data_IF_939547827410
#
_entry.id   IF_939547827410
#
_cell.length_a   1.000
_cell.length_b   1.000
_cell.length_c   1.000
_cell.angle_alpha   90.00
_cell.angle_beta   90.00
_cell.angle_gamma   90.00
#
_symmetry.space_group_name_H-M   'P 1'
#
loop_
_entity.id
_entity.type
_entity.pdbx_description
1 polymer ?
#
# COMPACT_ATOMS: atom_id res chain seq x y z
N UNK A 1 -2.97 15.87 3.88
CA UNK A 1 -3.35 15.18 2.41
C UNK A 1 -4.41 15.26 2.38
N UNK A 2 -5.55 15.76 2.48
CA UNK A 2 -6.52 16.02 2.20
C UNK A 2 -7.26 17.39 1.34
N UNK A 3 -5.66 18.02 1.67
CA UNK A 3 -5.97 19.40 1.07
C UNK A 3 -5.26 19.38 -0.32
N UNK A 4 -4.65 18.34 -0.71
CA UNK A 4 -3.78 18.14 -2.08
C UNK A 4 -4.91 17.61 -2.97
N UNK A 5 -5.83 16.82 -2.02
CA UNK A 5 -6.64 16.02 -3.29
C UNK A 5 -7.88 16.66 -3.78
N UNK A 6 -8.00 18.04 -3.25
CA UNK A 6 -9.46 18.27 -3.53
C UNK A 6 -9.45 19.37 -4.73
N UNK A 7 -8.01 19.52 -5.07
CA UNK A 7 -8.12 20.95 -6.24
C UNK A 7 -7.58 19.44 -8.09
N UNK A 8 -7.81 18.46 -8.02
CA UNK A 8 -7.58 17.68 -9.11
C UNK A 8 -7.61 16.43 -9.05
N UNK A 9 -8.55 15.96 -9.82
CA UNK A 9 -9.19 15.02 -10.53
C UNK A 9 -9.14 13.74 -10.99
N UNK A 10 -7.47 14.04 -11.48
CA UNK A 10 -6.65 13.28 -12.08
C UNK A 10 -5.45 13.03 -11.29
N UNK A 11 -4.77 13.25 -10.22
CA UNK A 11 -3.59 12.58 -9.88
C UNK A 11 -3.47 11.18 -9.62
N UNK A 12 -2.32 10.93 -10.20
CA UNK A 12 -2.38 9.32 -9.51
C UNK A 12 -1.24 9.15 -8.50
N UNK A 13 -1.80 8.97 -7.24
CA UNK A 13 -1.35 8.41 -5.95
C UNK A 13 -0.61 7.64 -5.87
N UNK A 14 0.58 6.94 -4.89
CA UNK A 14 1.49 6.26 -4.33
C UNK A 14 1.74 6.55 -3.14
N UNK A 15 0.99 5.94 -2.15
CA UNK A 15 1.54 5.70 -0.57
C UNK A 15 2.07 4.56 -0.38
N UNK A 16 3.22 4.87 0.05
CA UNK A 16 4.21 3.32 0.53
C UNK A 16 4.79 3.78 2.13
N UNK A 17 5.29 2.76 2.74
CA UNK A 17 5.55 3.17 4.36
C UNK A 17 5.26 1.46 4.97
N UNK A 18 6.46 1.60 5.97
CA UNK A 18 5.84 0.86 7.26
C UNK A 18 4.93 1.06 7.67
N UNK A 19 3.38 0.41 7.71
CA UNK A 19 1.81 0.60 8.46
C UNK A 19 2.22 -0.04 9.91
N UNK A 20 3.33 -0.94 10.42
CA UNK A 20 2.95 -2.12 11.14
C UNK A 20 2.01 -2.12 11.63
N UNK A 21 1.04 -2.32 11.27
CA UNK A 21 -0.35 -3.30 11.17
C UNK A 21 -0.78 -4.88 11.48
N UNK A 22 -0.41 -5.38 12.75
CA UNK A 22 -0.04 -6.87 13.11
C UNK A 22 -1.50 -7.66 12.84
N UNK A 23 -1.87 -8.57 11.82
CA UNK A 23 -2.78 -9.24 12.32
C UNK A 23 -3.97 -8.67 11.22
N UNK A 24 -3.78 -7.90 10.21
CA UNK A 24 -4.75 -7.03 9.68
C UNK A 24 -3.83 -7.52 8.17
N UNK A 25 -4.61 -7.24 7.34
CA UNK A 25 -4.38 -7.46 5.40
C UNK A 25 -5.22 -7.21 4.97
N UNK A 26 -4.79 -6.28 3.44
CA UNK A 26 -6.02 -5.53 2.65
C UNK A 26 -5.60 -6.19 1.55
N UNK A 27 -6.71 -6.20 0.79
CA UNK A 27 -7.14 -6.89 -0.91
C UNK A 27 -8.11 -6.30 -0.82
N UNK A 28 -7.35 -7.18 -2.49
CA UNK A 28 -9.01 -5.91 -4.04
C UNK A 28 -10.00 -6.66 -3.72
N UNK A 29 -10.99 -6.44 -4.31
CA UNK A 29 -12.61 -6.81 -5.05
C UNK A 29 -12.69 -6.12 -6.27
N UNK A 30 -14.15 -6.59 -6.47
CA UNK A 30 -14.81 -6.01 -7.31
C UNK A 30 -15.11 -4.45 -6.96
N UNK A 31 -15.63 -4.44 -5.76
CA UNK A 31 -16.33 -2.88 -5.59
C UNK A 31 -14.70 -1.95 -5.18
N UNK A 32 -13.73 -2.30 -4.36
CA UNK A 32 -12.41 -2.07 -4.15
C UNK A 32 -11.53 -2.36 -3.43
N UNK A 33 -11.03 -1.46 -2.26
CA UNK A 33 -10.04 -2.17 -1.14
C UNK A 33 -10.86 -2.77 -0.20
N UNK A 34 -10.91 -4.16 0.35
CA UNK A 34 -11.34 -4.75 1.38
C UNK A 34 -10.02 -5.28 2.91
N UNK A 35 -10.45 -5.24 4.20
CA UNK A 35 -9.47 -5.64 5.10
C UNK A 35 -10.42 -6.97 5.64
N UNK A 36 -9.40 -7.61 6.21
CA UNK A 36 -9.54 -8.83 7.54
C UNK A 36 -8.34 -8.70 8.65
N UNK A 37 -9.27 -8.82 9.77
CA UNK A 37 -8.62 -9.00 10.70
C UNK A 37 -8.63 -7.99 11.94
N UNK A 38 -7.74 -7.37 12.61
CA UNK A 38 -8.21 -6.55 13.56
C UNK A 38 -8.60 -5.15 13.24
N UNK A 39 -9.62 -4.59 13.61
CA UNK A 39 -10.12 -3.20 14.20
C UNK A 39 -9.24 -2.41 14.63
N UNK A 40 -9.10 -1.36 14.14
CA UNK A 40 -8.28 -0.07 15.54
C UNK A 40 -8.51 0.91 14.30
N UNK A 41 -8.29 2.13 14.79
CA UNK A 41 -8.56 3.67 14.78
C UNK A 41 -7.60 3.73 13.82
N UNK A 42 -6.63 3.03 13.93
CA UNK A 42 -5.45 3.28 12.33
C UNK A 42 -6.35 2.43 11.05
N UNK A 43 -6.33 1.29 11.95
CA UNK A 43 -6.78 0.32 10.32
C UNK A 43 -7.91 1.29 9.83
N UNK A 44 -9.10 1.73 10.65
CA UNK A 44 -10.23 2.33 10.35
C UNK A 44 -9.96 3.42 9.28
N UNK A 45 -8.88 4.59 9.75
CA UNK A 45 -8.85 5.55 9.40
C UNK A 45 -7.55 5.20 7.74
N UNK A 46 -6.90 4.32 7.77
CA UNK A 46 -6.22 4.22 6.25
C UNK A 46 -7.53 3.34 5.48
N UNK A 47 -8.00 2.47 6.02
CA UNK A 47 -9.24 2.06 5.29
C UNK A 47 -10.46 2.95 4.41
N UNK A 48 -10.81 4.01 5.37
CA UNK A 48 -11.69 5.33 5.00
C UNK A 48 -10.68 5.94 3.93
N UNK A 49 -9.91 5.97 4.39
CA UNK A 49 -8.99 6.88 3.12
C UNK A 49 -8.92 6.70 1.58
N UNK A 50 -8.54 5.13 1.97
CA UNK A 50 -8.33 4.63 0.62
C UNK A 50 -9.81 4.31 -0.31
N UNK A 51 -10.46 4.01 0.86
CA UNK A 51 -12.24 3.95 -0.01
C UNK A 51 -12.43 5.68 -0.68
N UNK A 52 -12.27 6.19 0.31
CA UNK A 52 -12.47 7.66 -0.65
C UNK A 52 -11.90 8.22 -1.93
N UNK A 53 -10.93 7.73 -1.93
CA UNK A 53 -9.61 7.75 -3.22
C UNK A 53 -9.70 6.62 -3.70
N UNK A 54 -10.17 5.57 -3.72
CA UNK A 54 -10.01 4.73 -4.60
C UNK A 54 -9.01 3.98 -5.23
N UNK A 55 -8.18 3.81 -3.49
CA UNK A 55 -6.68 3.63 -3.47
C UNK A 55 -6.92 2.09 -3.23
N UNK A 56 -5.82 0.91 -4.18
CA UNK A 56 -5.98 -0.04 -3.94
C UNK A 56 -4.43 -0.67 -3.42
N UNK A 57 -4.87 -2.03 -3.05
CA UNK A 57 -3.28 -2.38 -2.38
C UNK A 57 -2.57 -3.60 -3.79
N UNK A 58 -1.58 -3.11 -3.94
CA UNK A 58 -0.82 -3.96 -4.79
C UNK A 58 0.31 -4.85 -4.10
N UNK A 59 0.97 -4.88 -3.09
CA UNK A 59 2.23 -5.42 -2.64
C UNK A 59 1.42 -6.44 -1.70
N UNK A 60 2.06 -7.73 -1.85
CA UNK A 60 1.96 -8.72 -1.03
C UNK A 60 3.30 -9.52 -0.38
N UNK A 61 3.98 -8.76 -0.07
CA UNK A 61 5.15 -9.40 0.19
C UNK A 61 5.54 -9.53 1.62
N UNK A 62 5.11 -10.70 2.11
CA UNK A 62 5.26 -10.68 3.67
C UNK A 62 6.78 -10.98 4.48
N UNK A 63 6.98 -10.75 5.02
CA UNK A 63 8.51 -10.65 5.97
C UNK A 63 8.63 -12.10 6.48
N UNK A 64 9.90 -12.50 7.01
CA UNK A 64 10.12 -14.18 7.76
C UNK A 64 9.16 -14.48 8.60
N UNK A 65 7.78 -13.40 9.47
CA UNK A 65 7.30 -13.79 10.41
C UNK A 65 5.69 -14.00 9.72
N UNK A 66 5.59 -14.03 8.36
CA UNK A 66 4.24 -14.49 7.67
C UNK A 66 3.67 -12.78 7.97
N UNK A 67 3.52 -11.20 8.42
CA UNK A 67 3.28 -10.43 8.51
C UNK A 67 3.31 -9.44 7.18
N UNK A 68 2.96 -8.21 7.42
CA UNK A 68 2.49 -7.48 6.09
C UNK A 68 2.74 -6.34 6.58
N UNK A 69 4.03 -5.69 6.72
CA UNK A 69 3.92 -4.45 6.74
C UNK A 69 4.07 -3.00 6.67
N UNK A 70 5.05 -3.48 5.22
CA UNK A 70 5.13 -2.04 4.45
C UNK A 70 4.10 -2.35 3.28
N UNK A 71 3.28 -1.38 3.59
CA UNK A 71 2.17 -1.68 2.27
C UNK A 71 1.98 -0.18 1.34
N UNK A 72 1.31 -0.99 0.15
CA UNK A 72 1.62 0.25 -1.58
C UNK A 72 0.61 0.68 -1.39
N UNK A 73 -0.12 1.95 -1.14
CA UNK A 73 -1.47 1.80 -1.59
C UNK A 73 -1.63 2.98 -2.62
N UNK A 74 -2.00 2.99 -3.76
CA UNK A 74 -2.20 3.77 -5.13
C UNK A 74 -3.40 3.70 -6.14
N UNK A 75 -3.74 4.26 -6.71
CA UNK A 75 -4.80 4.69 -7.65
C UNK A 75 -4.63 4.13 -9.35
N UNK A 76 -3.28 3.43 -9.39
CA UNK A 76 -2.70 3.25 -10.71
C UNK A 76 -3.11 1.48 -10.84
N UNK A 77 -4.23 1.59 -12.16
CA UNK A 77 -4.16 -0.32 -12.55
C UNK A 77 -3.12 -0.84 -12.57
N UNK A 78 -2.43 -2.61 -12.44
CA UNK A 78 -2.19 -3.41 -12.69
C UNK A 78 -0.46 -2.85 -12.06
N UNK A 79 0.11 -1.83 -10.83
CA UNK A 79 1.09 -1.04 -10.71
C UNK A 79 1.69 -3.00 -10.06
N UNK A 80 2.65 -3.18 -11.04
CA UNK A 80 3.32 -4.51 -10.44
C UNK A 80 4.39 -4.13 -8.72
N UNK A 81 4.40 -4.45 -7.47
CA UNK A 81 5.17 -4.53 -6.41
C UNK A 81 6.50 -6.10 -6.06
N UNK A 82 7.27 -5.87 -6.27
CA UNK A 82 8.30 -7.33 -5.69
C UNK A 82 9.35 -6.77 -4.80
N UNK A 83 9.62 -7.99 -4.44
CA UNK A 83 10.95 -7.94 -3.36
C UNK A 83 11.95 -7.44 -4.13
N UNK A 84 13.19 -6.57 -3.93
CA UNK A 84 14.67 -6.32 -4.38
C UNK A 84 14.93 -6.66 -4.23
N UNK A 85 17.06 -7.10 -4.12
CA UNK A 85 17.95 -7.14 -3.70
C UNK A 85 18.98 -6.17 -3.18
N UNK A 86 18.32 -4.89 -4.61
CA UNK A 86 19.65 -3.71 -4.94
C UNK A 86 18.88 -2.45 -4.20
N UNK A 87 19.77 -2.55 -2.90
CA UNK A 87 19.47 -2.03 -1.77
C UNK A 87 20.77 -0.98 -1.29
N UNK A 88 20.78 0.28 -0.85
CA UNK A 88 21.51 1.17 -0.38
C UNK A 88 22.22 1.33 0.28
N UNK A 89 21.52 0.12 1.59
CA UNK A 89 21.54 0.20 2.69
C UNK A 89 21.40 -1.33 3.58
N UNK A 90 21.96 -1.86 4.52
CA UNK A 90 21.64 -3.67 4.74
C UNK A 90 20.07 -3.65 5.16
N UNK A 91 19.37 -4.52 4.71
CA UNK A 91 18.49 -5.21 4.86
C UNK A 91 17.93 -5.86 6.42
N UNK A 92 16.68 -5.29 7.00
CA UNK A 92 15.78 -5.83 8.11
C UNK A 92 15.38 -6.93 7.75
N UNK A 93 15.73 -7.97 8.60
CA UNK A 93 14.57 -9.50 8.35
C UNK A 93 13.38 -9.02 8.59
N UNK A 94 12.83 -7.91 9.26
CA UNK A 94 11.00 -7.62 9.15
C UNK A 94 10.76 -6.67 8.04
N UNK A 95 11.53 -5.83 7.19
CA UNK A 95 11.25 -5.31 6.15
C UNK A 95 11.92 -5.06 5.08
N UNK A 96 11.37 -6.38 4.45
CA UNK A 96 12.30 -6.91 2.82
C UNK A 96 11.69 -5.59 2.17
N UNK A 97 13.26 -5.15 1.08
CA UNK A 97 12.89 -4.45 0.10
C UNK A 97 12.30 -4.36 -0.69
N UNK A 98 11.48 -3.33 -1.10
CA UNK A 98 10.59 -3.43 -2.44
C UNK A 98 10.99 -2.62 -3.73
N UNK A 99 10.17 -2.91 -4.74
CA UNK A 99 10.63 -2.19 -5.72
C UNK A 99 8.82 -2.20 -6.69
N UNK A 100 8.68 -0.92 -7.07
CA UNK A 100 7.67 -0.86 -8.14
C UNK A 100 7.87 -0.28 -9.21
N UNK A 101 7.59 -0.44 -10.64
CA UNK A 101 7.49 0.60 -11.72
C UNK A 101 6.15 0.97 -12.07
N UNK A 102 6.34 2.31 -12.39
CA UNK A 102 5.42 3.26 -12.66
C UNK A 102 5.36 4.19 -13.72
N UNK A 103 4.54 3.60 -14.66
CA UNK A 103 4.03 4.08 -16.21
C UNK A 103 3.42 5.31 -16.40
N UNK A 104 4.74 6.47 -15.72
CA UNK A 104 3.94 7.97 -16.66
C UNK A 104 3.70 7.95 -17.90
N UNK A 105 2.72 7.95 -18.09
CA UNK A 105 1.71 8.42 -19.07
C UNK A 105 1.74 9.82 -19.77
N UNK A 106 2.43 10.29 -20.16
CA UNK A 106 2.56 11.57 -20.70
C UNK A 106 1.49 12.09 -21.88
#
# INVERSE_FOLDING_TARGET
MEEILSNNHNIKFILTGDYNLPNVSFSNDSDGIIFNGVHSDKVDVIFDYCQLNDLRQYNNNFNNSGSLFDLIFNNILNTPVTTTNDVLVPIDNYHPALITVLELNS
#
